data_IF_294604681114
#
_entry.id   IF_294604681114
#
_cell.length_a   1.000
_cell.length_b   1.000
_cell.length_c   1.000
_cell.angle_alpha   90.00
_cell.angle_beta   90.00
_cell.angle_gamma   90.00
#
_symmetry.space_group_name_H-M   'P 1'
#
loop_
_entity.id
_entity.type
_entity.pdbx_description
1 polymer ?
#
# COMPACT_ATOMS: atom_id res chain seq x y z
N UNK A 1 82.41 -18.21 -5.06
CA UNK A 1 81.73 -18.93 -3.94
C UNK A 1 80.02 -19.13 -3.80
N UNK A 2 80.11 -20.11 -3.94
CA UNK A 2 79.12 -20.79 -3.21
C UNK A 2 77.06 -20.44 -3.41
N UNK A 3 76.70 -20.91 -4.42
CA UNK A 3 75.26 -21.79 -4.29
C UNK A 3 75.15 -22.63 -4.90
N UNK A 4 74.27 -23.78 -4.11
CA UNK A 4 74.39 -24.97 -5.05
C UNK A 4 72.62 -25.09 -5.89
N UNK A 5 72.36 -25.81 -7.05
CA UNK A 5 71.22 -25.77 -7.37
C UNK A 5 69.97 -26.63 -6.98
N UNK A 6 68.83 -26.12 -7.13
CA UNK A 6 67.51 -27.01 -6.87
C UNK A 6 66.74 -26.38 -7.95
N UNK A 7 65.55 -27.82 -7.70
CA UNK A 7 64.96 -28.77 -8.91
C UNK A 7 63.75 -28.04 -9.59
N UNK A 8 64.04 -28.51 -10.79
CA UNK A 8 62.85 -28.94 -11.79
C UNK A 8 61.65 -28.94 -11.14
N UNK A 9 60.43 -28.36 -11.63
CA UNK A 9 59.25 -28.75 -11.15
C UNK A 9 58.20 -29.18 -12.45
N UNK A 10 57.69 -30.91 -11.17
CA UNK A 10 56.94 -31.76 -12.62
C UNK A 10 55.53 -31.04 -13.04
N UNK A 11 55.70 -31.13 -14.14
CA UNK A 11 54.44 -30.98 -15.00
C UNK A 11 53.00 -31.98 -13.87
N UNK A 12 51.94 -30.88 -13.60
CA UNK A 12 50.52 -31.31 -13.21
C UNK A 12 50.06 -31.33 -14.43
N UNK A 13 49.35 -32.51 -15.31
CA UNK A 13 48.37 -31.83 -15.91
C UNK A 13 47.35 -32.53 -15.28
N UNK A 14 46.60 -30.77 -15.15
CA UNK A 14 45.16 -30.93 -14.64
C UNK A 14 44.15 -30.72 -15.48
N UNK A 15 43.43 -31.54 -16.45
CA UNK A 15 42.26 -31.54 -17.12
C UNK A 15 41.06 -30.71 -16.47
N UNK A 16 41.60 -29.58 -17.33
CA UNK A 16 40.28 -28.57 -17.24
C UNK A 16 39.35 -28.81 -17.98
N UNK A 17 37.89 -29.80 -16.97
CA UNK A 17 36.90 -29.93 -17.81
C UNK A 17 36.12 -28.45 -18.11
N UNK A 18 36.11 -28.19 -19.21
CA UNK A 18 35.34 -27.19 -19.64
C UNK A 18 33.96 -26.71 -19.49
N UNK A 19 33.52 -26.89 -18.47
CA UNK A 19 32.10 -26.55 -18.37
C UNK A 19 31.52 -25.21 -19.49
N UNK A 20 31.37 -25.86 -20.68
CA UNK A 20 30.84 -24.90 -21.89
C UNK A 20 28.87 -25.00 -21.29
N UNK A 21 28.70 -24.87 -20.46
CA UNK A 21 27.27 -23.83 -20.22
C UNK A 21 26.90 -23.20 -21.59
N UNK A 22 25.89 -23.50 -22.05
CA UNK A 22 25.53 -23.25 -23.74
C UNK A 22 25.39 -21.82 -23.27
N UNK A 23 25.33 -21.29 -24.98
CA UNK A 23 24.97 -19.70 -24.90
C UNK A 23 23.57 -19.41 -24.85
N UNK A 24 22.56 -20.44 -24.69
CA UNK A 24 21.04 -20.84 -24.80
C UNK A 24 20.63 -21.05 -23.17
N UNK A 25 21.34 -21.91 -22.35
CA UNK A 25 21.07 -21.72 -20.57
C UNK A 25 21.71 -20.83 -20.12
N UNK A 26 22.37 -19.84 -20.54
CA UNK A 26 23.15 -18.48 -20.10
C UNK A 26 22.03 -17.13 -20.51
N UNK A 27 21.61 -17.65 -21.59
CA UNK A 27 20.30 -16.26 -22.15
C UNK A 27 18.90 -16.98 -21.57
N UNK A 28 18.62 -18.13 -20.84
CA UNK A 28 17.36 -18.54 -19.92
C UNK A 28 17.51 -17.89 -18.49
N UNK A 29 18.60 -18.36 -18.17
CA UNK A 29 19.32 -17.92 -16.76
C UNK A 29 19.57 -16.86 -16.30
N UNK A 30 19.57 -15.46 -17.66
CA UNK A 30 19.86 -14.39 -17.29
C UNK A 30 18.25 -13.63 -17.76
N UNK A 31 17.33 -14.19 -18.30
CA UNK A 31 15.89 -13.97 -18.22
C UNK A 31 15.04 -13.98 -17.21
N UNK A 32 15.47 -15.20 -16.80
CA UNK A 32 14.79 -15.92 -15.05
C UNK A 32 15.31 -14.57 -14.23
N UNK A 33 16.76 -14.33 -13.97
CA UNK A 33 17.41 -13.38 -12.87
C UNK A 33 16.54 -11.77 -13.36
N UNK A 34 16.55 -11.48 -14.90
CA UNK A 34 15.81 -10.12 -14.91
C UNK A 34 14.07 -10.23 -14.27
N UNK A 35 13.50 -11.43 -14.48
CA UNK A 35 12.32 -11.51 -14.40
C UNK A 35 11.92 -11.65 -12.84
N UNK A 36 12.78 -12.23 -11.61
CA UNK A 36 13.01 -12.20 -10.60
C UNK A 36 13.22 -10.91 -9.93
N UNK A 37 14.33 -9.94 -10.32
CA UNK A 37 14.77 -8.76 -9.82
C UNK A 37 12.92 -7.56 -10.13
N UNK A 38 12.11 -8.30 -11.38
CA UNK A 38 11.12 -7.66 -11.58
C UNK A 38 10.25 -7.81 -10.74
N UNK A 39 9.96 -9.16 -10.61
CA UNK A 39 8.63 -9.28 -9.57
C UNK A 39 9.36 -9.15 -7.68
N UNK A 40 10.20 -8.98 -7.41
CA UNK A 40 11.00 -8.43 -5.87
C UNK A 40 10.91 -6.95 -6.37
N UNK A 41 10.49 -5.94 -7.39
CA UNK A 41 10.46 -4.47 -7.16
C UNK A 41 8.97 -4.57 -7.46
N UNK A 42 8.60 -5.69 -8.07
CA UNK A 42 6.50 -4.92 -7.84
C UNK A 42 6.51 -5.47 -6.40
N UNK A 43 6.95 -6.75 -5.75
CA UNK A 43 6.39 -6.67 -4.45
C UNK A 43 7.12 -5.53 -3.47
N UNK A 44 8.15 -5.06 -3.58
CA UNK A 44 8.38 -3.76 -2.87
C UNK A 44 7.23 -2.66 -3.07
N UNK A 45 7.31 -2.38 -4.18
CA UNK A 45 6.06 -1.39 -4.30
C UNK A 45 4.83 -1.57 -3.55
N UNK A 46 4.60 -2.83 -4.17
CA UNK A 46 3.06 -2.93 -3.34
C UNK A 46 3.01 -2.83 -1.89
N UNK A 47 4.68 -3.38 -1.00
CA UNK A 47 4.42 -3.26 0.46
C UNK A 47 4.75 -2.15 1.07
N UNK A 48 5.45 -1.19 -0.25
CA UNK A 48 5.53 0.91 -0.25
C UNK A 48 4.09 1.25 0.24
N UNK A 49 2.82 0.85 -0.67
CA UNK A 49 1.53 1.46 -0.39
C UNK A 49 1.17 1.11 0.66
N UNK A 50 1.16 0.15 1.07
CA UNK A 50 0.38 -0.54 2.64
C UNK A 50 1.00 -0.15 3.40
N UNK A 51 2.81 0.08 3.59
CA UNK A 51 3.37 0.62 4.46
C UNK A 51 3.28 2.28 4.81
N UNK A 52 2.31 2.99 3.49
CA UNK A 52 1.84 4.58 3.83
C UNK A 52 0.48 4.14 4.67
N UNK A 53 -0.19 3.57 4.45
CA UNK A 53 -1.38 3.17 5.10
C UNK A 53 -1.55 3.03 6.37
N UNK A 54 -0.78 1.91 6.81
CA UNK A 54 0.00 1.41 8.41
C UNK A 54 0.69 2.65 9.27
N UNK A 55 1.24 3.70 8.63
CA UNK A 55 1.97 4.52 9.11
C UNK A 55 0.94 5.57 9.05
N UNK A 56 -0.03 6.00 8.44
CA UNK A 56 -1.05 7.13 8.71
C UNK A 56 -2.01 6.53 9.96
N UNK A 57 -2.13 5.49 9.47
CA UNK A 57 -3.28 4.73 10.99
C UNK A 57 -2.11 4.76 12.18
N UNK A 58 -0.59 4.07 11.89
CA UNK A 58 -0.71 4.81 13.17
C UNK A 58 -0.49 6.35 13.61
N UNK A 59 0.11 6.70 12.93
CA UNK A 59 0.04 8.55 13.39
C UNK A 59 -1.37 9.06 13.96
N UNK A 60 -2.40 8.39 13.47
CA UNK A 60 -3.66 8.76 13.50
C UNK A 60 -4.16 8.25 15.31
N UNK A 61 -3.71 6.88 15.57
CA UNK A 61 -3.60 6.16 16.85
C UNK A 61 -2.73 6.72 18.02
N UNK A 62 -1.80 7.34 17.50
CA UNK A 62 -1.05 8.43 18.39
C UNK A 62 -1.05 10.03 18.45
N UNK A 63 -2.27 10.20 17.48
CA UNK A 63 -2.12 11.94 17.96
C UNK A 63 -3.86 12.45 18.03
N UNK A 64 -4.33 11.78 17.08
CA UNK A 64 -5.93 12.00 16.89
C UNK A 64 -6.88 11.55 18.13
N UNK A 65 -7.83 12.50 18.32
CA UNK A 65 -8.87 12.36 19.39
C UNK A 65 -9.71 10.66 19.56
N UNK A 66 -9.47 9.95 20.65
CA UNK A 66 -9.72 8.67 20.66
C UNK A 66 -11.33 8.27 20.44
N UNK A 67 -11.79 9.38 21.30
CA UNK A 67 -13.06 9.47 21.01
C UNK A 67 -13.90 10.70 20.77
N UNK A 68 -15.47 10.16 20.23
CA UNK A 68 -16.43 10.94 19.34
C UNK A 68 -16.85 11.91 20.06
N UNK A 69 -16.91 11.43 21.41
CA UNK A 69 -17.58 12.49 22.65
C UNK A 69 -16.98 13.58 22.78
N UNK A 70 -15.60 13.97 22.49
CA UNK A 70 -14.83 14.93 22.41
C UNK A 70 -15.05 16.21 21.69
N UNK A 71 -15.59 15.59 20.24
CA UNK A 71 -15.94 16.31 19.70
C UNK A 71 -17.48 16.91 19.21
N UNK A 72 -18.37 16.41 20.17
CA UNK A 72 -19.87 16.79 21.09
C UNK A 72 -19.98 18.53 21.08
N UNK A 73 -18.88 19.18 21.79
CA UNK A 73 -19.21 20.64 21.60
C UNK A 73 -18.61 21.55 20.41
N UNK A 74 -18.39 20.88 19.24
CA UNK A 74 -18.16 21.43 17.91
C UNK A 74 -19.37 21.97 17.67
N UNK A 75 -19.05 23.06 17.01
CA UNK A 75 -20.33 23.22 16.15
C UNK A 75 -20.96 22.58 14.87
N UNK A 76 -22.17 22.56 14.55
CA UNK A 76 -22.79 21.63 13.78
C UNK A 76 -21.82 22.35 12.52
N UNK A 77 -22.12 23.34 11.66
CA UNK A 77 -20.91 23.92 10.49
C UNK A 77 -19.63 23.33 10.66
N UNK A 78 -18.84 23.30 11.74
CA UNK A 78 -17.59 22.76 12.15
C UNK A 78 -17.77 21.53 11.61
N UNK A 79 -18.29 20.34 12.53
CA UNK A 79 -18.62 19.17 12.33
C UNK A 79 -18.79 18.89 10.98
N UNK A 80 -19.77 19.52 10.09
CA UNK A 80 -19.97 19.26 8.63
C UNK A 80 -18.69 19.71 7.52
N UNK A 81 -18.07 20.96 8.20
CA UNK A 81 -17.36 21.20 7.22
C UNK A 81 -16.01 19.61 7.20
N UNK A 82 -16.12 19.02 8.11
CA UNK A 82 -15.17 17.46 8.65
C UNK A 82 -15.30 16.36 7.28
N UNK A 83 -16.90 16.58 7.54
CA UNK A 83 -17.60 15.36 6.21
C UNK A 83 -17.63 16.11 4.42
N UNK A 84 -17.31 17.66 4.64
CA UNK A 84 -17.27 18.18 3.43
C UNK A 84 -15.66 17.71 2.70
N UNK A 85 -14.68 18.11 3.72
CA UNK A 85 -13.19 17.83 3.03
C UNK A 85 -13.05 16.61 2.90
N UNK A 86 -13.50 15.56 2.78
CA UNK A 86 -14.23 13.91 2.35
C UNK A 86 -14.46 13.73 1.03
N UNK A 87 -15.27 14.51 0.77
CA UNK A 87 -15.53 14.57 -0.93
C UNK A 87 -14.95 13.18 -1.68
N UNK A 88 -15.69 12.08 -1.95
CA UNK A 88 -14.68 10.94 -3.00
C UNK A 88 -14.52 9.67 -2.17
N UNK A 89 -14.71 10.10 -0.70
CA UNK A 89 -13.74 9.37 -0.02
C UNK A 89 -15.39 8.72 1.70
N UNK A 90 -15.80 10.17 1.56
CA UNK A 90 -17.52 10.10 2.52
C UNK A 90 -18.47 10.79 1.62
N UNK A 91 -19.76 9.67 2.71
CA UNK A 91 -20.85 10.12 1.94
C UNK A 91 -21.16 11.49 2.50
N UNK A 92 -22.22 12.35 1.15
CA UNK A 92 -21.89 13.45 1.57
C UNK A 92 -23.62 13.90 1.91
N UNK A 93 -24.97 13.02 1.60
CA UNK A 93 -25.58 13.54 1.87
C UNK A 93 -26.43 13.56 3.12
N UNK A 94 -25.36 13.36 4.53
CA UNK A 94 -26.17 12.97 6.15
C UNK A 94 -25.44 14.11 6.31
N UNK A 95 -26.05 14.63 7.35
CA UNK A 95 -25.43 15.36 8.37
C UNK A 95 -24.46 14.87 9.58
N UNK A 96 -23.51 15.52 10.01
CA UNK A 96 -22.86 14.63 11.21
C UNK A 96 -23.51 13.92 12.11
N UNK A 97 -24.66 14.33 12.93
CA UNK A 97 -25.19 13.22 14.00
C UNK A 97 -25.91 12.14 13.52
N UNK A 98 -26.72 11.98 11.98
CA UNK A 98 -27.11 10.76 11.56
C UNK A 98 -25.95 10.02 10.85
N UNK A 99 -24.83 10.69 10.25
CA UNK A 99 -23.73 9.91 10.01
C UNK A 99 -23.03 9.19 11.27
N UNK A 100 -22.68 10.11 12.27
CA UNK A 100 -21.91 9.37 13.28
C UNK A 100 -23.23 8.13 14.07
N UNK A 101 -24.56 8.38 13.66
CA UNK A 101 -25.54 6.98 14.14
C UNK A 101 -25.30 6.13 13.05
N UNK A 102 -24.98 6.22 11.98
CA UNK A 102 -25.34 5.34 11.12
C UNK A 102 -24.02 4.16 11.90
N UNK A 103 -22.84 4.66 12.20
CA UNK A 103 -21.40 3.84 11.93
C UNK A 103 -22.12 2.73 13.22
N UNK A 104 -21.65 1.45 13.04
CA UNK A 104 -21.56 0.70 14.62
C UNK A 104 -20.39 1.09 15.72
N UNK A 105 -20.62 0.32 16.33
CA UNK A 105 -19.69 -0.01 17.40
C UNK A 105 -19.00 -1.23 16.76
N UNK A 106 -17.32 -0.87 17.09
CA UNK A 106 -16.84 0.27 18.15
C UNK A 106 -16.22 1.75 17.27
N UNK A 107 -16.93 1.32 16.22
CA UNK A 107 -16.69 2.65 14.98
C UNK A 107 -16.92 3.66 15.33
N UNK A 108 -18.21 3.61 15.94
CA UNK A 108 -18.48 5.55 16.02
C UNK A 108 -18.51 5.67 17.69
N UNK A 109 -17.46 5.22 18.59
CA UNK A 109 -16.33 5.78 19.45
C UNK A 109 -14.95 6.18 19.32
N UNK A 110 -14.60 5.56 17.74
CA UNK A 110 -13.85 5.93 17.53
C UNK A 110 -13.46 6.62 15.97
N UNK A 111 -14.54 7.08 16.06
CA UNK A 111 -14.70 8.03 14.59
C UNK A 111 -13.84 9.01 14.44
N UNK A 112 -13.62 10.09 15.09
CA UNK A 112 -12.35 11.02 14.74
C UNK A 112 -11.32 10.61 14.26
N UNK A 113 -11.13 9.16 14.59
CA UNK A 113 -9.34 8.37 14.44
C UNK A 113 -9.74 7.72 12.98
N UNK A 114 -10.73 7.04 12.63
CA UNK A 114 -10.59 6.82 11.25
C UNK A 114 -11.21 7.59 10.62
N UNK A 115 -11.74 9.04 10.57
CA UNK A 115 -11.83 9.64 9.87
C UNK A 115 -10.56 10.71 9.51
N UNK A 116 -9.79 11.17 10.52
CA UNK A 116 -8.80 11.79 10.26
C UNK A 116 -7.38 11.04 9.37
N UNK A 117 -7.81 9.67 9.52
CA UNK A 117 -6.90 8.37 8.61
C UNK A 117 -7.50 8.55 6.91
N UNK A 118 -8.86 8.55 6.57
CA UNK A 118 -9.06 8.78 5.38
C UNK A 118 -8.78 10.40 5.08
N UNK A 119 -8.90 11.24 5.99
CA UNK A 119 -8.21 12.63 5.36
C UNK A 119 -6.51 12.66 4.58
N UNK A 120 -6.43 11.97 5.62
CA UNK A 120 -4.33 11.90 5.32
C UNK A 120 -3.98 10.75 4.40
N UNK A 121 -5.02 9.62 4.10
CA UNK A 121 -5.13 9.30 3.09
C UNK A 121 -5.18 9.84 1.54
N UNK A 122 -6.48 10.63 1.98
CA UNK A 122 -6.71 11.42 0.72
C UNK A 122 -6.17 12.38 0.22
N UNK A 123 -5.15 12.63 1.27
CA UNK A 123 -4.21 14.00 0.59
C UNK A 123 -3.31 13.42 0.02
N UNK A 124 -2.39 12.33 0.84
CA UNK A 124 -1.10 12.03 0.43
C UNK A 124 -1.16 11.13 -1.30
N UNK A 125 -2.77 10.67 -1.50
CA UNK A 125 -2.93 10.13 -2.59
C UNK A 125 -3.31 11.02 -4.09
N UNK A 126 -3.89 12.51 -3.59
CA UNK A 126 -4.08 13.32 -4.75
C UNK A 126 -3.13 14.31 -4.66
N UNK A 127 -2.16 14.80 -3.80
CA UNK A 127 -1.18 15.32 -3.88
C UNK A 127 0.16 14.75 -4.96
N UNK A 128 0.73 13.12 -4.43
CA UNK A 128 1.77 12.42 -5.09
C UNK A 128 1.51 11.70 -5.76
N UNK A 129 0.25 10.83 -5.93
CA UNK A 129 0.12 9.32 -6.57
C UNK A 129 -0.93 9.65 -7.98
N UNK A 130 -1.89 10.60 -7.54
CA UNK A 130 -2.79 11.32 -8.97
C UNK A 130 -2.48 11.43 -10.27
N UNK A 131 -1.31 12.56 -9.83
CA UNK A 131 -0.62 13.02 -10.81
C UNK A 131 0.81 12.61 -10.98
N UNK A 132 1.41 11.96 -11.30
CA UNK A 132 3.04 11.57 -11.47
C UNK A 132 4.22 12.64 -11.87
N UNK A 133 3.02 13.86 -12.49
CA UNK A 133 4.16 15.29 -13.15
C UNK A 133 3.62 16.49 -11.84
N UNK A 134 3.27 16.01 -10.22
CA UNK A 134 3.37 16.99 -9.70
C UNK A 134 4.54 17.72 -9.45
N UNK A 135 5.36 17.69 -9.67
CA UNK A 135 6.57 18.30 -8.64
C UNK A 135 7.29 19.58 -10.15
N UNK A 136 6.72 19.51 -11.54
CA UNK A 136 6.98 20.19 -12.63
C UNK A 136 7.10 21.55 -12.31
N UNK A 137 7.46 22.08 -12.69
CA UNK A 137 7.46 23.59 -12.26
C UNK A 137 7.31 24.52 -13.82
N UNK A 138 7.07 25.60 -14.18
CA UNK A 138 6.33 26.01 -15.27
C UNK A 138 4.76 26.64 -15.03
N UNK A 139 4.78 27.77 -15.71
CA UNK A 139 3.37 28.08 -16.58
C UNK A 139 3.00 28.03 -17.92
N UNK A 140 2.17 27.63 -18.52
CA UNK A 140 1.76 28.01 -19.61
C UNK A 140 1.63 29.20 -20.09
N UNK A 141 1.96 29.77 -21.51
CA UNK A 141 0.97 30.89 -22.49
C UNK A 141 -0.51 31.22 -21.74
N UNK A 142 -0.95 29.90 -21.08
CA UNK A 142 -2.60 30.33 -21.21
C UNK A 142 -2.27 30.64 -19.36
N UNK A 143 -1.39 30.62 -18.88
CA UNK A 143 -1.31 30.90 -17.11
C UNK A 143 -1.74 29.44 -16.59
N UNK A 144 -1.84 28.58 -16.81
CA UNK A 144 -2.12 27.26 -16.27
C UNK A 144 -1.00 26.10 -15.63
N UNK A 145 -1.07 25.40 -14.45
CA UNK A 145 0.09 24.98 -14.15
C UNK A 145 0.84 23.87 -14.75
N UNK A 146 1.68 23.70 -14.99
CA UNK A 146 2.61 23.08 -15.73
C UNK A 146 2.35 21.31 -15.88
N UNK A 147 2.38 20.99 -14.52
CA UNK A 147 2.03 19.94 -14.18
C UNK A 147 0.69 18.83 -15.12
N UNK A 148 -0.49 20.27 -14.58
CA UNK A 148 -1.93 19.71 -15.02
C UNK A 148 -1.40 19.78 -16.64
N UNK A 149 -0.78 20.33 -17.40
CA UNK A 149 -0.80 20.30 -18.80
C UNK A 149 -0.33 18.47 -19.22
N UNK A 150 0.94 18.37 -18.09
CA UNK A 150 1.80 17.09 -18.43
C UNK A 150 0.65 15.86 -18.10
N UNK A 151 0.31 16.04 -17.19
CA UNK A 151 -1.29 14.96 -16.95
C UNK A 151 -2.26 15.48 -17.91
N UNK A 152 -2.80 16.23 -17.94
CA UNK A 152 -3.66 16.02 -19.53
C UNK A 152 -3.30 15.39 -20.87
N UNK A 153 -1.65 15.73 -21.38
CA UNK A 153 -0.93 15.40 -22.26
C UNK A 153 -1.06 13.74 -22.52
N UNK A 154 -0.76 13.14 -20.90
CA UNK A 154 -0.37 11.80 -20.29
C UNK A 154 -1.91 11.13 -20.73
N UNK A 155 -3.17 11.73 -20.13
CA UNK A 155 -4.28 11.37 -20.62
C UNK A 155 -4.90 10.92 -21.81
N UNK A 156 -3.93 12.09 -22.86
CA UNK A 156 -4.12 11.69 -24.78
C UNK A 156 -3.86 10.60 -25.14
N UNK A 157 -2.30 10.26 -24.26
CA UNK A 157 -1.33 9.40 -24.72
C UNK A 157 -2.20 8.05 -24.17
N UNK A 158 -2.71 8.08 -23.39
CA UNK A 158 -3.23 6.84 -22.24
C UNK A 158 -4.52 6.40 -23.72
N UNK A 159 -5.43 7.56 -23.78
CA UNK A 159 -6.35 7.10 -24.79
C UNK A 159 -5.51 6.90 -26.43
N UNK A 160 -5.10 7.71 -27.06
CA UNK A 160 -3.79 6.92 -28.47
C UNK A 160 -3.23 5.71 -28.03
N UNK A 161 -2.39 5.56 -27.26
CA UNK A 161 -1.72 4.26 -26.94
C UNK A 161 -1.13 4.21 -25.57
N UNK A 162 -1.77 3.20 -24.60
CA UNK A 162 -1.33 2.71 -23.33
C UNK A 162 -0.43 2.69 -23.23
N UNK A 163 0.94 2.25 -23.74
CA UNK A 163 2.20 1.12 -23.98
C UNK A 163 2.89 2.50 -23.82
N UNK A 164 3.36 2.91 -25.69
CA UNK A 164 3.70 4.44 -25.55
C UNK A 164 4.09 5.46 -24.67
N UNK A 165 2.58 5.27 -23.91
CA UNK A 165 1.96 6.85 -22.80
C UNK A 165 2.66 5.89 -22.00
N UNK A 166 2.72 5.41 -21.31
CA UNK A 166 3.58 4.56 -20.18
C UNK A 166 4.71 4.24 -20.03
N UNK A 167 5.32 4.12 -21.46
CA UNK A 167 6.95 4.54 -21.31
C UNK A 167 7.56 6.30 -21.34
N UNK A 168 6.41 6.74 -22.41
CA UNK A 168 6.88 8.44 -21.82
C UNK A 168 6.67 8.49 -20.27
N UNK A 169 5.90 8.33 -20.04
CA UNK A 169 5.78 8.70 -18.40
C UNK A 169 6.85 8.20 -17.72
N UNK A 170 7.32 6.90 -17.73
CA UNK A 170 8.46 6.56 -17.01
C UNK A 170 9.46 7.29 -16.99
N UNK A 171 9.52 7.34 -18.50
CA UNK A 171 11.29 8.18 -19.07
C UNK A 171 11.28 9.67 -18.15
N UNK A 172 9.81 10.25 -18.31
CA UNK A 172 9.79 11.77 -18.45
C UNK A 172 10.37 11.51 -16.51
N UNK A 173 9.45 10.98 -15.50
CA UNK A 173 9.99 10.67 -14.37
C UNK A 173 11.24 10.06 -13.57
N UNK A 174 11.71 9.21 -14.98
CA UNK A 174 12.96 8.56 -14.42
C UNK A 174 14.17 10.23 -14.95
N UNK A 175 13.90 10.60 -15.85
CA UNK A 175 15.18 11.53 -16.44
C UNK A 175 14.86 12.85 -15.48
N UNK A 176 13.77 13.06 -15.00
CA UNK A 176 13.29 14.16 -13.89
C UNK A 176 13.90 14.29 -12.30
N UNK A 177 14.25 12.54 -12.26
CA UNK A 177 14.44 12.61 -11.06
C UNK A 177 16.24 11.43 -11.05
N UNK A 178 16.93 11.66 -12.19
CA UNK A 178 18.01 11.40 -12.16
C UNK A 178 19.18 12.18 -11.34
N UNK A 179 19.71 11.73 -10.20
CA UNK A 179 20.09 12.89 -8.87
C UNK A 179 22.12 12.48 -9.35
N UNK A 180 22.38 10.86 -9.75
CA UNK A 180 23.84 10.40 -9.87
C UNK A 180 23.99 10.31 -11.27
N UNK A 181 25.42 10.53 -11.45
CA UNK A 181 25.76 10.22 -12.90
C UNK A 181 25.62 8.73 -13.61
N UNK A 182 25.45 8.26 -12.46
CA UNK A 182 25.34 6.11 -13.23
C UNK A 182 23.76 6.29 -14.27
N UNK A 183 22.79 7.46 -13.53
CA UNK A 183 21.68 7.44 -13.60
C UNK A 183 21.53 8.57 -14.77
N UNK A 184 21.67 9.68 -14.92
CA UNK A 184 22.29 9.93 -16.20
C UNK A 184 23.34 11.17 -16.50
N UNK A 185 24.06 11.35 -17.48
CA UNK A 185 25.33 12.30 -17.74
C UNK A 185 25.06 13.78 -17.29
N UNK A 186 23.74 14.22 -17.45
CA UNK A 186 23.04 15.81 -16.53
C UNK A 186 22.40 15.41 -15.48
N UNK A 187 22.95 15.72 -14.17
CA UNK A 187 22.20 15.51 -13.29
C UNK A 187 21.20 16.87 -12.64
N UNK A 188 21.30 18.01 -13.55
CA UNK A 188 20.60 19.33 -13.35
C UNK A 188 19.09 19.69 -12.72
N UNK A 189 18.82 18.44 -13.63
CA UNK A 189 17.06 18.58 -13.47
C UNK A 189 16.66 17.22 -12.54
N UNK A 190 17.30 16.80 -11.92
CA UNK A 190 17.02 15.78 -11.17
C UNK A 190 17.00 16.34 -9.65
N UNK A 191 18.60 16.97 -9.16
CA UNK A 191 18.76 17.53 -8.13
C UNK A 191 17.39 18.87 -8.42
N UNK A 192 17.82 19.36 -9.06
CA UNK A 192 15.88 20.53 -8.96
C UNK A 192 14.94 20.31 -8.03
N UNK A 193 14.55 19.00 -8.85
CA UNK A 193 13.07 18.80 -8.64
C UNK A 193 13.25 17.72 -7.11
N UNK A 194 14.08 17.42 -7.41
CA UNK A 194 14.18 16.50 -5.87
C UNK A 194 14.21 17.32 -4.32
N UNK A 195 15.07 18.57 -4.82
CA UNK A 195 14.53 19.90 -3.57
C UNK A 195 13.03 20.18 -3.37
N UNK A 196 12.67 20.70 -4.72
CA UNK A 196 11.63 20.52 -5.02
C UNK A 196 10.47 19.66 -4.46
N UNK A 197 10.70 18.46 -4.68
CA UNK A 197 9.59 17.66 -4.07
C UNK A 197 10.49 17.39 -2.50
N UNK A 198 10.77 17.56 -1.90
CA UNK A 198 11.16 17.53 -0.79
C UNK A 198 11.09 18.93 0.00
N UNK A 199 10.84 20.51 -0.44
CA UNK A 199 10.60 21.17 -0.12
C UNK A 199 8.34 21.14 0.25
N UNK A 200 8.37 20.48 -1.43
CA UNK A 200 6.67 20.18 -1.43
C UNK A 200 5.68 19.58 -0.28
N UNK A 201 6.52 18.65 0.00
CA UNK A 201 6.26 17.32 0.91
C UNK A 201 6.05 18.10 1.87
N UNK A 202 7.04 18.74 2.75
CA UNK A 202 7.20 19.40 3.95
C UNK A 202 6.14 20.56 4.14
N UNK A 203 5.73 21.39 2.44
CA UNK A 203 4.55 22.32 2.31
C UNK A 203 3.12 21.77 2.97
N UNK A 204 3.10 20.66 2.20
CA UNK A 204 1.91 19.57 2.19
C UNK A 204 1.52 18.93 3.65
N UNK A 205 2.70 18.80 4.49
CA UNK A 205 2.53 18.15 5.85
C UNK A 205 1.59 19.39 6.45
N UNK A 206 2.21 20.49 6.55
CA UNK A 206 2.50 21.66 7.13
C UNK A 206 1.00 22.35 6.87
N UNK A 207 0.72 22.33 5.85
CA UNK A 207 -0.50 22.42 5.31
C UNK A 207 -1.75 21.89 5.92
N UNK A 208 -1.31 20.44 5.87
CA UNK A 208 -2.56 19.57 6.21
C UNK A 208 -2.92 19.40 7.83
N UNK A 209 -1.41 19.73 8.77
CA UNK A 209 -1.67 20.13 9.73
C UNK A 209 -2.37 21.33 10.27
N UNK A 210 -2.40 22.55 9.52
CA UNK A 210 -2.83 23.62 9.56
C UNK A 210 -4.33 23.61 9.19
N UNK A 211 -4.84 22.53 8.30
CA UNK A 211 -6.21 22.54 8.31
C UNK A 211 -7.28 22.55 9.35
N UNK A 212 -8.29 22.81 8.69
CA UNK A 212 -8.72 23.30 10.27
C UNK A 212 -9.84 21.87 10.51
N UNK A 213 -10.00 21.23 9.04
CA UNK A 213 -11.02 20.21 9.64
C UNK A 213 -9.95 19.04 10.38
N UNK A 214 -8.95 19.18 9.79
CA UNK A 214 -7.73 17.69 11.04
C UNK A 214 -7.41 18.52 12.30
N UNK A 215 -7.81 19.64 12.41
CA UNK A 215 -7.20 20.30 13.43
C UNK A 215 -8.26 19.94 15.03
N UNK A 216 -9.70 19.99 14.54
CA UNK A 216 -10.69 19.53 15.18
C UNK A 216 -11.05 18.20 15.89
N UNK A 217 -10.38 17.32 14.50
CA UNK A 217 -10.00 16.06 15.48
C UNK A 217 -8.69 15.82 16.35
N UNK A 218 -7.27 16.61 16.10
CA UNK A 218 -6.62 15.77 16.86
C UNK A 218 -6.98 16.50 18.44
N UNK A 219 -6.18 15.30 19.39
CA UNK A 219 -6.15 14.94 20.59
C UNK A 219 -5.48 16.37 21.48
N UNK A 220 -5.52 17.11 22.29
CA UNK A 220 -5.56 18.36 23.33
C UNK A 220 -4.14 17.65 24.11
N UNK A 221 -3.23 17.06 23.93
CA UNK A 221 -2.03 16.80 23.89
C UNK A 221 -0.87 17.43 23.49
N UNK A 222 0.53 18.20 23.85
CA UNK A 222 1.38 18.28 23.12
C UNK A 222 2.24 16.96 23.13
N UNK A 223 2.62 17.54 21.62
CA UNK A 223 3.51 16.16 21.18
C UNK A 223 4.12 16.56 20.55
N UNK A 224 5.55 17.19 20.86
CA UNK A 224 6.72 17.41 20.20
C UNK A 224 7.36 16.46 18.47
N UNK A 225 6.61 15.73 18.71
CA UNK A 225 7.47 14.60 17.49
C UNK A 225 5.77 14.38 16.42
N UNK A 226 4.32 15.22 16.99
CA UNK A 226 3.57 15.08 15.99
C UNK A 226 3.65 15.52 14.65
N UNK A 227 4.69 16.80 14.56
CA UNK A 227 4.63 17.35 12.95
C UNK A 227 5.42 16.73 12.83
N UNK A 228 6.94 16.34 12.84
CA UNK A 228 7.78 16.17 12.24
C UNK A 228 7.80 14.62 11.68
N UNK A 229 6.97 13.80 12.66
CA UNK A 229 6.63 12.47 12.24
C UNK A 229 5.43 12.16 10.52
N UNK A 230 4.55 13.41 10.63
CA UNK A 230 3.76 13.65 9.80
C UNK A 230 4.63 13.90 8.42
N UNK A 231 5.57 15.10 8.68
CA UNK A 231 6.96 15.40 7.67
C UNK A 231 7.42 14.35 7.36
N UNK A 232 7.89 13.43 8.15
CA UNK A 232 8.18 12.24 7.76
C UNK A 232 7.51 11.20 6.59
N UNK A 233 6.63 11.25 7.55
CA UNK A 233 5.55 10.24 6.48
C UNK A 233 5.31 10.36 4.82
N UNK A 234 4.80 12.23 4.98
CA UNK A 234 4.83 12.75 3.30
C UNK A 234 6.13 12.93 2.25
N UNK A 235 7.07 12.61 3.40
CA UNK A 235 8.38 12.51 2.65
C UNK A 235 8.73 11.18 1.72
N UNK A 236 8.15 9.97 2.85
CA UNK A 236 8.28 8.56 2.33
C UNK A 236 6.87 8.50 1.34
N UNK A 237 5.94 8.86 1.14
CA UNK A 237 5.08 8.90 0.49
C UNK A 237 5.12 9.35 -0.89
N UNK A 238 5.96 10.98 -0.99
CA UNK A 238 6.57 11.31 -2.56
C UNK A 238 7.49 10.33 -3.14
N UNK A 239 8.45 9.94 -2.13
CA UNK A 239 9.64 8.74 -2.71
C UNK A 239 8.61 7.45 -3.09
N UNK A 240 7.90 7.32 -2.65
CA UNK A 240 6.86 5.98 -2.96
C UNK A 240 6.27 6.66 -4.15
N UNK A 241 5.92 7.67 -4.45
CA UNK A 241 5.38 7.76 -5.81
C UNK A 241 6.29 8.34 -7.15
N UNK A 242 7.70 8.58 -6.64
CA UNK A 242 8.64 8.35 -7.73
C UNK A 242 8.86 7.34 -8.30
N UNK A 243 9.15 6.38 -7.08
CA UNK A 243 9.48 4.90 -7.54
C UNK A 243 8.97 4.07 -8.44
N UNK A 244 7.07 4.38 -8.15
CA UNK A 244 5.84 3.93 -8.68
C UNK A 244 6.19 4.72 -10.34
N UNK A 245 6.31 5.98 -10.59
CA UNK A 245 6.03 6.72 -11.54
C UNK A 245 7.42 6.31 -12.82
N UNK A 246 8.47 5.77 -11.73
CA UNK A 246 9.71 5.41 -12.78
C UNK A 246 9.50 4.07 -12.85
N UNK A 247 8.32 3.35 -12.71
CA UNK A 247 7.57 1.41 -13.23
C UNK A 247 6.70 2.02 -14.00
N UNK A 248 7.23 0.50 -14.96
CA UNK A 248 5.95 0.37 -16.24
C UNK A 248 4.96 0.23 -16.25
N UNK A 249 4.46 0.67 -16.16
CA UNK A 249 2.47 0.49 -15.40
C UNK A 249 1.45 1.76 -15.48
N UNK A 250 0.39 1.65 -14.94
CA UNK A 250 -0.62 2.69 -14.30
C UNK A 250 -1.02 2.26 -12.97
N UNK A 251 -0.98 2.94 -12.18
CA UNK A 251 -1.67 2.53 -10.96
C UNK A 251 -2.97 3.47 -10.88
N UNK A 252 -4.28 2.92 -10.57
CA UNK A 252 -5.30 3.27 -10.39
C UNK A 252 -5.69 3.29 -9.12
N UNK A 253 -6.21 4.28 -8.48
CA UNK A 253 -6.57 4.95 -7.18
C UNK A 253 -7.97 4.89 -7.30
N UNK A 254 -8.65 3.83 -6.92
CA UNK A 254 -10.09 3.85 -6.51
C UNK A 254 -10.84 4.11 -5.41
N UNK A 255 -11.61 5.34 -5.29
CA UNK A 255 -12.27 5.70 -4.23
C UNK A 255 -13.70 5.55 -4.03
N UNK A 256 -14.23 5.92 -3.20
CA UNK A 256 -15.86 6.02 -3.29
C UNK A 256 -16.65 6.40 -3.71
N UNK A 257 -16.19 7.63 -4.97
CA UNK A 257 -17.13 8.08 -5.88
C UNK A 257 -16.14 7.61 -7.35
N UNK A 258 -15.47 6.72 -7.46
CA UNK A 258 -15.27 5.92 -8.70
C UNK A 258 -15.63 4.61 -8.51
N UNK A 259 -16.45 4.48 -7.35
CA UNK A 259 -17.26 2.88 -7.09
C UNK A 259 -18.51 2.68 -8.56
N UNK A 260 -18.45 1.90 -8.84
CA UNK A 260 -19.95 1.43 -9.68
C UNK A 260 -20.64 1.14 -8.84
N UNK A 261 -20.60 1.05 -7.67
CA UNK A 261 -21.99 0.57 -6.45
C UNK A 261 -21.76 0.94 -5.40
N UNK A 262 -22.20 2.06 -4.71
CA UNK A 262 -22.04 2.62 -3.17
C UNK A 262 -22.10 1.73 -1.99
N UNK A 263 -22.80 0.16 -2.99
CA UNK A 263 -23.51 -0.79 -1.77
C UNK A 263 -21.38 -1.99 -1.44
N UNK A 264 -21.79 -2.72 -0.25
CA UNK A 264 -20.81 -3.77 0.37
C UNK A 264 -21.01 -4.62 -0.67
N UNK A 265 -19.91 -5.75 -0.77
CA UNK A 265 -20.04 -7.14 -0.93
C UNK A 265 -18.91 -7.73 -0.76
N UNK A 266 -18.84 -8.68 0.49
CA UNK A 266 -17.52 -9.27 0.97
C UNK A 266 -17.07 -9.94 -0.40
N UNK A 267 -17.96 -10.52 -1.28
CA UNK A 267 -17.08 -11.20 -2.59
C UNK A 267 -16.73 -10.80 -3.44
N UNK A 268 -16.59 -9.07 -3.20
CA UNK A 268 -15.75 -8.36 -4.12
C UNK A 268 -14.06 -8.58 -3.76
N UNK A 269 -13.75 -8.69 -4.84
CA UNK A 269 -12.22 -8.84 -4.55
C UNK A 269 -11.13 -7.71 -4.91
N UNK A 270 -11.93 -6.72 -4.51
CA UNK A 270 -11.56 -5.22 -5.03
C UNK A 270 -11.59 -4.17 -3.87
N UNK A 271 -12.69 -5.13 -2.45
CA UNK A 271 -12.70 -4.29 -1.51
C UNK A 271 -13.21 -4.74 -0.14
N UNK A 272 -12.84 -4.60 1.10
CA UNK A 272 -13.26 -5.40 2.37
C UNK A 272 -13.69 -4.50 3.23
N UNK A 273 -14.55 -5.15 4.52
CA UNK A 273 -14.66 -3.98 5.66
C UNK A 273 -13.97 -3.94 6.29
N UNK A 274 -13.64 -2.56 7.08
CA UNK A 274 -12.81 -2.05 8.21
C UNK A 274 -12.88 -3.70 9.11
N UNK A 275 -11.83 -3.55 9.87
CA UNK A 275 -11.33 -4.58 10.88
C UNK A 275 -12.49 -4.61 12.02
N UNK A 276 -12.73 -3.54 12.26
CA UNK A 276 -13.64 -3.19 13.44
C UNK A 276 -14.85 -3.57 13.22
N UNK A 277 -15.06 -3.51 11.72
CA UNK A 277 -16.58 -5.03 11.60
C UNK A 277 -16.47 -6.06 12.10
N UNK A 278 -15.50 -6.35 12.44
CA UNK A 278 -15.31 -8.10 12.94
C UNK A 278 -15.99 -8.97 12.28
N UNK A 279 -15.67 -8.76 10.83
CA UNK A 279 -16.68 -9.81 9.62
C UNK A 279 -15.36 -10.96 9.46
N UNK A 280 -15.25 -12.07 9.39
CA UNK A 280 -14.97 -13.20 8.48
C UNK A 280 -15.10 -13.30 6.93
N UNK A 281 -13.58 -13.45 6.52
CA UNK A 281 -13.68 -13.44 4.89
C UNK A 281 -15.17 -13.73 4.49
N UNK A 282 -15.73 -14.94 4.50
CA UNK A 282 -16.95 -15.09 4.53
C UNK A 282 -18.76 -14.57 4.75
N UNK A 283 -18.50 -13.98 5.82
CA UNK A 283 -19.72 -13.12 6.30
C UNK A 283 -20.27 -12.29 5.20
N UNK A 284 -21.64 -13.06 5.07
CA UNK A 284 -22.73 -12.01 4.40
C UNK A 284 -23.46 -10.81 4.59
N UNK A 285 -22.94 -11.13 5.95
CA UNK A 285 -24.06 -10.01 6.89
C UNK A 285 -24.09 -8.58 6.27
N UNK A 286 -22.93 -8.01 6.28
CA UNK A 286 -23.00 -6.77 5.50
C UNK A 286 -23.41 -6.17 4.32
N UNK A 287 -23.40 -7.56 3.12
CA UNK A 287 -23.76 -7.55 2.08
C UNK A 287 -25.12 -6.91 1.65
N UNK A 288 -25.28 -5.79 0.67
CA UNK A 288 -26.39 -5.08 0.01
C UNK A 288 -26.17 -3.61 0.63
N UNK A 289 -25.19 -3.14 2.19
CA UNK A 289 -25.53 -2.42 3.03
C UNK A 289 -24.30 -1.56 2.35
N UNK A 290 -25.02 0.18 2.66
CA UNK A 290 -23.94 1.16 2.12
C UNK A 290 -22.77 1.26 2.79
N UNK A 291 -22.04 1.66 1.89
CA UNK A 291 -20.77 2.36 2.46
C UNK A 291 -20.78 3.85 2.81
N UNK A 292 -20.58 4.05 4.11
CA UNK A 292 -20.63 5.27 4.79
C UNK A 292 -19.02 6.32 4.55
N UNK A 293 -18.12 5.52 4.39
CA UNK A 293 -16.39 6.25 3.91
C UNK A 293 -15.80 5.16 3.64
N UNK A 294 -14.58 5.64 3.36
CA UNK A 294 -13.41 4.02 3.02
C UNK A 294 -11.80 4.64 3.64
N UNK A 295 -11.23 4.38 4.36
CA UNK A 295 -9.85 4.23 5.00
C UNK A 295 -9.11 4.64 3.94
N UNK A 296 -8.99 4.09 3.00
CA UNK A 296 -8.25 3.86 2.15
C UNK A 296 -8.85 3.28 0.77
N UNK A 297 -8.65 3.92 -0.96
CA UNK A 297 -8.77 3.60 -1.22
C UNK A 297 -8.19 2.21 -2.07
N UNK A 298 -8.44 1.53 -3.20
CA UNK A 298 -8.35 0.29 -3.69
C UNK A 298 -7.01 0.95 -5.06
N UNK A 299 -5.75 0.06 -4.70
CA UNK A 299 -4.44 0.55 -5.60
C UNK A 299 -4.84 -0.59 -6.27
N UNK A 300 -4.77 -0.47 -7.55
CA UNK A 300 -4.56 -1.37 -8.31
C UNK A 300 -3.21 -1.02 -9.15
N UNK A 301 -2.58 -1.84 -10.11
CA UNK A 301 -1.94 -1.27 -11.36
C UNK A 301 -1.66 -2.32 -12.66
N UNK A 302 -2.29 -1.77 -13.44
CA UNK A 302 -2.10 -2.44 -14.84
C UNK A 302 -0.87 -2.14 -15.29
N UNK A 303 -0.59 -3.56 -16.22
CA UNK A 303 0.92 -3.38 -16.94
C UNK A 303 -0.01 -4.31 -17.80
N UNK A 304 0.85 -4.05 -19.44
CA UNK A 304 0.57 -4.33 -20.95
C UNK A 304 -0.48 -3.21 -21.42
N UNK A 305 -0.82 -4.00 -22.40
CA UNK A 305 -1.61 -2.70 -23.32
C UNK A 305 -3.02 -3.23 -22.82
N UNK A 306 -4.57 -2.23 -22.99
CA UNK A 306 -6.03 -2.85 -22.10
C UNK A 306 -6.74 -3.66 -22.90
N UNK A 307 -6.05 -4.47 -23.98
CA UNK A 307 -6.89 -5.73 -24.44
C UNK A 307 -5.89 -7.13 -23.82
N UNK A 308 -4.74 -6.92 -23.10
CA UNK A 308 -4.01 -7.91 -22.53
C UNK A 308 -3.03 -8.16 -21.32
N UNK A 309 -3.87 -6.71 -20.66
CA UNK A 309 -3.40 -6.49 -19.97
C UNK A 309 -3.28 -7.64 -18.44
N UNK A 310 -2.60 -7.45 -17.83
CA UNK A 310 -2.71 -8.26 -16.28
C UNK A 310 -2.94 -6.86 -15.00
N UNK A 311 -4.09 -7.12 -14.60
CA UNK A 311 -3.81 -6.17 -13.05
C UNK A 311 -3.61 -6.77 -12.10
N UNK A 312 -2.69 -5.75 -11.53
CA UNK A 312 -2.35 -6.44 -10.17
C UNK A 312 -2.55 -5.30 -8.82
N UNK A 313 -3.20 -6.14 -8.37
CA UNK A 313 -3.89 -5.54 -7.40
C UNK A 313 -3.68 -5.59 -6.09
N UNK A 314 -2.91 -4.17 -5.81
CA UNK A 314 -1.72 -4.19 -4.58
C UNK A 314 -2.63 -3.68 -3.01
N UNK A 315 -3.92 -3.17 -3.34
CA UNK A 315 -4.11 -2.92 -2.10
C UNK A 315 -5.90 -2.93 -2.26
N UNK A 316 -6.99 -3.69 -1.27
CA UNK A 316 -8.30 -3.09 -1.93
C UNK A 316 -8.88 -2.03 -1.04
N UNK A 317 -9.83 -1.57 -1.41
CA UNK A 317 -10.45 -0.50 -0.57
C UNK A 317 -10.86 -1.09 0.79
N UNK A 318 -10.82 -0.44 1.74
CA UNK A 318 -11.45 -0.73 3.35
C UNK A 318 -12.65 0.19 3.34
N UNK A 319 -13.33 -0.67 3.67
CA UNK A 319 -14.28 0.31 3.67
C UNK A 319 -15.36 0.62 5.05
N UNK A 320 -16.20 1.14 5.67
CA UNK A 320 -16.91 1.09 6.90
C UNK A 320 -18.27 1.40 6.70
N UNK A 321 -18.99 0.50 6.61
CA UNK A 321 -20.05 -0.16 6.14
C UNK A 321 -21.16 0.42 7.50
N UNK A 322 -22.28 1.07 6.49
CA UNK A 322 -23.64 1.47 7.42
C UNK A 322 -23.89 -0.24 8.35
N UNK A 323 -24.06 0.07 9.80
CA UNK A 323 -24.40 -0.81 10.77
C UNK A 323 -24.83 -0.19 12.08
N UNK A 324 -25.56 0.66 11.96
CA UNK A 324 -25.86 1.28 13.27
C UNK A 324 -26.94 0.77 13.96
N UNK A 325 -26.92 -0.56 13.91
CA UNK A 325 -27.72 -1.60 14.10
C UNK A 325 -26.97 -2.40 15.25
N UNK A 326 -25.47 -2.03 15.45
CA UNK A 326 -25.03 -2.92 15.83
C UNK A 326 -23.97 -2.27 17.66
N UNK A 327 -24.69 -2.37 18.53
CA UNK A 327 -24.69 -2.41 19.96
C UNK A 327 -23.13 -2.71 20.72
N UNK A 328 -22.91 -2.58 21.56
CA UNK A 328 -21.57 -2.40 22.08
C UNK A 328 -21.73 -3.88 22.69
N UNK A 329 -23.10 -4.90 23.34
CA UNK A 329 -23.09 -5.76 24.09
C UNK A 329 -23.19 -6.68 22.41
N UNK A 330 -23.90 -6.39 21.43
CA UNK A 330 -23.70 -7.00 20.39
C UNK A 330 -22.46 -7.70 19.93
N UNK A 331 -21.76 -6.52 20.04
CA UNK A 331 -20.39 -6.26 19.33
C UNK A 331 -19.30 -7.47 20.52
N UNK A 332 -19.35 -7.09 21.58
CA UNK A 332 -18.80 -7.82 22.16
C UNK A 332 -19.41 -9.29 22.56
N UNK A 333 -20.84 -9.67 22.46
CA UNK A 333 -21.27 -10.68 22.28
C UNK A 333 -20.38 -11.65 21.06
N UNK A 334 -20.95 -11.29 20.23
CA UNK A 334 -20.18 -11.51 19.09
C UNK A 334 -18.78 -12.04 18.67
N UNK A 335 -17.75 -10.74 19.53
CA UNK A 335 -15.83 -11.32 19.61
C UNK A 335 -15.68 -12.62 20.52
N UNK A 336 -17.43 -12.93 21.80
CA UNK A 336 -16.64 -13.57 22.77
C UNK A 336 -17.05 -15.03 22.04
N UNK A 337 -18.02 -15.52 21.01
CA UNK A 337 -18.54 -15.99 19.96
C UNK A 337 -17.21 -16.38 19.09
N UNK A 338 -16.68 -15.67 18.40
CA UNK A 338 -15.46 -15.69 17.70
C UNK A 338 -14.36 -16.33 18.32
N UNK A 339 -13.93 -15.94 19.26
CA UNK A 339 -12.91 -16.57 20.38
C UNK A 339 -13.16 -17.84 20.54
N UNK A 340 -14.24 -18.06 20.76
CA UNK A 340 -14.66 -19.52 21.59
C UNK A 340 -14.45 -20.13 19.75
N UNK A 341 -15.25 -19.99 18.84
CA UNK A 341 -14.69 -20.64 17.32
C UNK A 341 -13.34 -21.24 16.81
N UNK A 342 -12.48 -19.85 17.30
CA UNK A 342 -11.19 -19.96 16.87
C UNK A 342 -10.43 -20.76 18.07
N UNK A 343 -10.73 -20.08 18.77
CA UNK A 343 -9.87 -21.72 20.17
C UNK A 343 -10.88 -23.45 19.81
N UNK A 344 -11.41 -23.42 18.84
CA UNK A 344 -12.16 -24.72 18.96
C UNK A 344 -11.28 -24.84 17.40
N UNK A 345 -11.14 -24.16 16.56
CA UNK A 345 -10.37 -24.44 15.15
C UNK A 345 -9.20 -24.65 15.72
N UNK A 346 -8.09 -23.65 15.80
CA UNK A 346 -7.12 -23.77 16.48
C UNK A 346 -6.53 -24.98 17.26
N UNK A 347 -7.65 -25.86 18.03
CA UNK A 347 -7.41 -26.65 18.72
C UNK A 347 -7.19 -28.41 17.89
N UNK A 348 -8.69 -28.09 16.72
CA UNK A 348 -8.23 -28.95 15.93
C UNK A 348 -7.61 -29.23 14.63
N UNK A 349 -6.63 -27.98 14.62
CA UNK A 349 -5.38 -27.98 13.80
C UNK A 349 -3.62 -28.58 14.70
N UNK A 350 -4.83 -28.34 15.80
CA UNK A 350 -3.17 -28.51 16.66
C UNK A 350 -3.49 -30.32 17.14
N UNK A 351 -4.63 -30.63 16.97
CA UNK A 351 -4.73 -32.56 17.06
C UNK A 351 -4.51 -32.55 15.37
N UNK A 352 -4.78 -32.62 14.96
CA UNK A 352 -4.40 -32.38 13.50
C UNK A 352 -3.10 -32.97 12.90
N UNK A 353 -2.04 -31.71 13.71
CA UNK A 353 -0.65 -31.97 12.87
C UNK A 353 -0.42 -32.62 14.03
N UNK A 354 -0.52 -33.16 15.04
CA UNK A 354 -0.08 -34.44 16.29
C UNK A 354 -0.30 -35.36 15.91
N UNK A 355 -1.32 -35.67 15.12
CA UNK A 355 -1.69 -36.90 14.48
C UNK A 355 -0.60 -37.26 13.39
N UNK A 356 -0.40 -36.53 12.46
CA UNK A 356 0.47 -36.39 11.43
C UNK A 356 1.95 -36.83 12.08
N UNK A 357 2.34 -35.83 13.59
CA UNK A 357 3.57 -35.78 12.93
C UNK A 357 3.89 -37.07 14.17
N UNK A 358 2.81 -37.70 15.01
CA UNK A 358 2.92 -39.36 15.39
C UNK A 358 2.79 -40.31 14.23
N UNK A 359 2.51 -40.18 13.15
CA UNK A 359 2.18 -41.09 12.03
C UNK A 359 3.56 -41.04 11.32
N UNK A 360 3.87 -40.03 11.31
CA UNK A 360 5.02 -39.59 10.30
C UNK A 360 6.64 -40.09 11.54
N UNK A 361 6.41 -40.25 12.99
CA UNK A 361 7.54 -41.11 13.62
C UNK A 361 7.37 -42.06 13.94
N UNK A 362 6.27 -42.94 13.45
CA UNK A 362 6.31 -44.41 13.24
C UNK A 362 6.46 -44.47 12.28
N UNK A 363 6.16 -44.00 10.64
CA UNK A 363 7.47 -44.25 9.62
C UNK A 363 8.42 -44.41 9.75
N UNK A 364 8.96 -43.54 10.11
CA UNK A 364 10.19 -43.07 10.41
C UNK A 364 11.34 -44.61 11.59
N UNK A 365 10.79 -45.00 12.76
CA UNK A 365 10.61 -45.86 13.46
C UNK A 365 10.79 -47.50 12.61
N UNK A 366 9.32 -47.52 12.23
CA UNK A 366 9.54 -48.65 11.27
C UNK A 366 10.64 -48.56 9.86
N UNK A 367 10.96 -47.54 9.01
CA UNK A 367 12.05 -47.64 8.39
C UNK A 367 13.83 -48.01 8.94
N UNK A 368 13.81 -47.11 10.35
CA UNK A 368 14.86 -47.78 10.59
C UNK A 368 14.94 -49.24 11.31
N UNK A 369 13.71 -49.74 11.63
CA UNK A 369 14.11 -51.03 12.24
C UNK A 369 14.57 -51.97 10.60
N UNK A 370 13.46 -51.78 9.36
CA UNK A 370 13.24 -52.08 8.30
C UNK A 370 15.04 -52.26 8.06
N UNK A 371 16.03 -51.14 8.17
CA UNK A 371 17.18 -50.76 7.10
C UNK A 371 18.00 -51.48 8.43
N UNK A 372 17.82 -51.97 9.77
CA UNK A 372 18.75 -52.75 10.43
C UNK A 372 18.61 -54.30 9.92
N UNK A 373 17.39 -54.45 9.84
CA UNK A 373 17.13 -55.71 9.16
C UNK A 373 17.81 -56.37 7.86
N UNK A 374 17.83 -55.18 6.98
CA UNK A 374 18.62 -55.64 5.68
C UNK A 374 20.45 -56.02 6.00
N UNK A 375 21.41 -55.17 7.06
CA UNK A 375 22.30 -55.13 7.57
C UNK A 375 22.48 -56.34 8.57
N UNK A 376 21.92 -57.09 9.06
CA UNK A 376 22.40 -58.34 9.53
C UNK A 376 21.57 -59.35 8.32
#
# INVERSE_FOLDING_TARGET
STKAPSPEPIHDDTDTVSDRETPEENEEVRALKAENARLQNALDEQNGVRQIFSKVKYWTDNYVERNTAALAKLPPDDKQSILRSLEGYCVQDLDWDTFIGSLPYPICNSAPRHIARCMLVKDIIEKFFENPFWYFEGKTEQGEEFPQHLQHLFQQFLEANPESATLWKTETVRLANSITKDQAPNTKLGIHTKRRREDAARSFASAMLASLPLRMLLAKREASNRDEELVTYYAQAQELAICLGQSCGICEYTNLGRLSSPLFSHRSENMKAHPNHSLWPDDPRLDGRRILFITQPAVSRLRGTTLTGIEERWAPIEAVIEDGEMSQEQYEKMLKKQRVQEEEEGQRIWDEISKRQAEWNRIEKEQKENRKNRDE
#
